data_IF_414462672129
#
_entry.id   IF_414462672129
#
_cell.length_a   1.000
_cell.length_b   1.000
_cell.length_c   1.000
_cell.angle_alpha   90.00
_cell.angle_beta   90.00
_cell.angle_gamma   90.00
#
_symmetry.space_group_name_H-M   'P 1'
#
loop_
_entity.id
_entity.type
_entity.pdbx_description
1 polymer ?
#
# COMPACT_ATOMS: atom_id res chain seq x y z
N UNK A 1 -8.26 33.93 -12.95
CA UNK A 1 -7.13 33.66 -12.21
C UNK A 1 -7.20 33.25 -10.52
N UNK A 2 -7.66 32.31 -10.46
CA UNK A 2 -7.44 31.07 -9.50
C UNK A 2 -6.58 29.82 -9.46
N UNK A 3 -6.87 29.63 -10.72
CA UNK A 3 -6.09 28.08 -11.14
C UNK A 3 -4.68 28.69 -11.27
N UNK A 4 -4.44 29.82 -12.24
CA UNK A 4 -2.86 29.86 -12.10
C UNK A 4 -2.09 29.94 -10.68
N UNK A 5 -2.83 29.89 -9.95
CA UNK A 5 -2.16 30.64 -8.37
C UNK A 5 -1.80 29.39 -7.84
N UNK A 6 -2.94 27.86 -7.83
CA UNK A 6 -2.68 26.27 -6.92
C UNK A 6 -1.24 25.79 -7.65
N UNK A 7 -0.84 26.57 -8.96
CA UNK A 7 0.27 25.75 -9.35
C UNK A 7 1.84 26.31 -8.82
N UNK A 8 2.15 27.22 -8.22
CA UNK A 8 3.23 27.78 -7.53
C UNK A 8 3.47 27.36 -6.21
N UNK A 9 2.41 27.22 -5.50
CA UNK A 9 2.99 26.24 -3.98
C UNK A 9 3.12 24.98 -4.49
N UNK A 10 2.53 24.31 -5.52
CA UNK A 10 2.59 23.13 -6.47
C UNK A 10 4.58 23.26 -6.26
N UNK A 11 4.74 24.24 -7.40
CA UNK A 11 6.29 24.08 -8.04
C UNK A 11 7.44 24.43 -6.69
N UNK A 12 7.17 24.73 -5.75
CA UNK A 12 8.15 24.90 -4.58
C UNK A 12 8.45 23.83 -3.79
N UNK A 13 7.29 23.09 -3.36
CA UNK A 13 7.57 21.15 -3.05
C UNK A 13 8.24 20.30 -4.13
N UNK A 14 7.52 20.63 -5.44
CA UNK A 14 8.09 19.76 -6.44
C UNK A 14 9.69 20.22 -6.53
N UNK A 15 9.98 21.49 -6.76
CA UNK A 15 11.36 21.86 -7.17
C UNK A 15 12.28 20.56 -5.91
N UNK A 16 11.57 21.11 -4.51
CA UNK A 16 12.31 20.49 -3.70
C UNK A 16 12.59 19.07 -3.77
N UNK A 17 11.29 18.59 -4.18
CA UNK A 17 11.58 16.73 -4.45
C UNK A 17 12.57 16.92 -5.66
N UNK A 18 12.33 17.86 -7.05
CA UNK A 18 12.74 17.66 -8.13
C UNK A 18 14.32 17.66 -7.85
N UNK A 19 15.01 18.46 -6.71
CA UNK A 19 16.38 18.64 -6.36
C UNK A 19 16.64 18.11 -5.59
N UNK A 20 15.84 17.47 -4.47
CA UNK A 20 16.60 15.78 -3.87
C UNK A 20 16.37 14.80 -5.04
N UNK A 21 15.46 14.92 -5.96
CA UNK A 21 15.65 13.29 -7.38
C UNK A 21 16.93 13.87 -8.28
N UNK A 22 16.82 15.11 -8.60
CA UNK A 22 18.35 15.34 -9.37
C UNK A 22 19.78 15.42 -8.59
N UNK A 23 19.75 16.15 -7.66
CA UNK A 23 20.83 15.39 -6.80
C UNK A 23 21.32 14.27 -6.51
N UNK A 24 19.98 12.98 -6.46
CA UNK A 24 20.30 11.81 -6.26
C UNK A 24 20.67 11.18 -7.81
N UNK A 25 20.05 11.87 -8.51
CA UNK A 25 20.33 11.22 -10.22
C UNK A 25 22.19 11.90 -10.19
N UNK A 26 22.32 12.61 -10.18
CA UNK A 26 23.75 13.02 -10.16
C UNK A 26 24.90 12.81 -9.41
N UNK A 27 24.25 12.19 -8.33
CA UNK A 27 25.12 11.09 -7.55
C UNK A 27 25.45 9.88 -8.23
N UNK A 28 23.83 9.37 -8.43
CA UNK A 28 24.14 7.60 -9.11
C UNK A 28 24.90 8.09 -10.48
N UNK A 29 24.60 8.67 -11.39
CA UNK A 29 24.85 8.84 -12.84
C UNK A 29 25.77 9.99 -12.63
N UNK A 30 27.22 9.87 -12.89
CA UNK A 30 27.87 11.32 -12.71
C UNK A 30 28.33 11.46 -13.92
N UNK A 31 28.21 11.25 -15.28
CA UNK A 31 28.35 10.89 -16.49
C UNK A 31 26.82 10.86 -17.56
N UNK A 32 25.55 11.14 -17.13
CA UNK A 32 24.48 11.67 -17.85
C UNK A 32 23.77 12.03 -17.22
N UNK A 33 24.15 12.99 -18.76
CA UNK A 33 22.88 14.35 -18.64
C UNK A 33 21.45 13.77 -19.20
N UNK A 34 20.67 13.14 -17.92
CA UNK A 34 19.65 13.14 -18.15
C UNK A 34 19.05 14.16 -18.68
N UNK A 35 18.07 14.19 -19.79
CA UNK A 35 17.30 15.44 -20.43
C UNK A 35 15.50 15.41 -19.68
N UNK A 36 15.57 15.46 -18.32
CA UNK A 36 14.46 15.80 -17.56
C UNK A 36 13.69 16.11 -18.40
N UNK A 37 12.78 15.62 -19.44
CA UNK A 37 11.76 15.70 -20.39
C UNK A 37 10.89 17.48 -19.62
N UNK A 38 11.38 18.22 -19.77
CA UNK A 38 10.79 19.35 -20.19
C UNK A 38 9.37 19.98 -20.64
N UNK A 39 8.66 19.66 -19.53
CA UNK A 39 6.86 20.63 -20.03
C UNK A 39 6.26 19.13 -20.66
N UNK A 40 5.58 17.97 -20.42
CA UNK A 40 4.33 17.61 -20.71
C UNK A 40 3.58 18.16 -19.32
N UNK A 41 2.74 18.32 -19.05
CA UNK A 41 1.58 18.64 -17.66
C UNK A 41 1.46 17.48 -17.13
N UNK A 42 1.77 16.25 -17.53
CA UNK A 42 0.88 14.68 -17.45
C UNK A 42 2.32 14.13 -16.62
N UNK A 43 1.34 13.92 -15.53
CA UNK A 43 2.74 12.80 -14.15
C UNK A 43 3.23 11.47 -14.89
N UNK A 44 4.56 11.46 -14.52
CA UNK A 44 5.28 10.87 -15.24
C UNK A 44 4.93 9.44 -14.37
N UNK A 45 4.12 8.26 -15.14
CA UNK A 45 3.57 7.31 -14.74
C UNK A 45 4.90 5.93 -14.28
N UNK A 46 5.90 6.13 -15.33
CA UNK A 46 6.99 5.36 -15.52
C UNK A 46 8.47 6.55 -15.64
N UNK A 47 8.98 5.89 -14.78
CA UNK A 47 10.32 6.88 -14.49
C UNK A 47 11.22 5.40 -15.22
N UNK A 48 12.46 6.09 -16.18
CA UNK A 48 13.30 4.96 -16.73
C UNK A 48 14.97 5.60 -15.74
N UNK A 49 15.45 4.85 -15.27
CA UNK A 49 16.64 5.23 -14.52
C UNK A 49 17.88 4.19 -15.01
N UNK A 50 17.50 3.92 -16.05
CA UNK A 50 18.42 2.54 -16.34
C UNK A 50 19.30 3.28 -17.78
N UNK A 51 20.30 2.72 -17.99
CA UNK A 51 21.45 3.04 -18.99
C UNK A 51 20.29 2.37 -20.46
N UNK A 52 19.78 1.60 -20.86
CA UNK A 52 19.20 1.16 -21.78
C UNK A 52 17.51 2.32 -22.28
N UNK A 53 17.35 2.13 -23.32
CA UNK A 53 16.18 2.79 -24.16
C UNK A 53 15.22 2.16 -24.14
N UNK A 54 13.81 2.34 -23.38
CA UNK A 54 12.83 1.35 -23.27
C UNK A 54 11.79 1.43 -24.49
N UNK A 55 11.24 0.55 -24.85
CA UNK A 55 10.31 0.62 -26.23
C UNK A 55 8.99 1.12 -25.86
N UNK A 56 7.86 1.70 -27.08
CA UNK A 56 7.05 1.92 -26.81
C UNK A 56 5.86 1.25 -25.94
N UNK A 57 6.38 0.61 -26.56
CA UNK A 57 5.32 -1.41 -25.80
C UNK A 57 5.57 -1.29 -24.33
N UNK A 58 7.03 -1.42 -23.64
CA UNK A 58 7.54 -1.43 -22.70
C UNK A 58 6.66 -0.37 -21.71
N UNK A 59 6.84 1.07 -22.61
CA UNK A 59 6.38 2.56 -21.81
C UNK A 59 5.29 2.35 -21.11
N UNK A 60 4.52 1.61 -22.40
CA UNK A 60 2.71 1.32 -22.51
C UNK A 60 2.33 0.32 -21.57
N UNK A 61 2.62 -0.85 -21.23
CA UNK A 61 2.70 -1.58 -20.37
C UNK A 61 2.68 -1.35 -19.18
N UNK A 62 4.01 -0.83 -18.65
CA UNK A 62 4.36 -0.42 -17.40
C UNK A 62 3.79 0.79 -16.66
N UNK A 63 3.34 1.76 -17.77
CA UNK A 63 2.13 2.29 -17.31
C UNK A 63 0.95 2.47 -16.66
N UNK A 64 0.72 1.25 -16.57
CA UNK A 64 -0.57 0.46 -16.31
C UNK A 64 -0.40 -0.06 -14.88
N UNK A 65 0.69 0.00 -14.29
CA UNK A 65 1.10 -0.06 -12.67
C UNK A 65 1.86 -1.73 -12.64
N UNK A 66 2.17 -2.06 -11.62
CA UNK A 66 2.43 -3.08 -11.29
C UNK A 66 2.20 -4.38 -11.27
N UNK A 67 0.35 -3.59 -10.47
CA UNK A 67 -0.86 -4.16 -9.58
C UNK A 67 -1.97 -4.10 -10.78
N UNK A 68 -1.71 -4.21 -12.49
CA UNK A 68 -2.52 -4.65 -13.49
C UNK A 68 -2.35 -6.08 -14.00
N UNK A 69 -3.39 -6.54 -13.56
CA UNK A 69 -3.38 -7.90 -14.02
C UNK A 69 -3.91 -7.93 -15.66
N UNK A 70 -2.38 -8.95 -16.06
CA UNK A 70 -3.59 -9.22 -17.29
C UNK A 70 -4.15 -10.38 -17.49
N UNK A 71 -4.92 -10.22 -18.84
CA UNK A 71 -5.89 -11.56 -18.66
C UNK A 71 -4.85 -12.94 -18.98
N UNK A 72 -5.63 -13.91 -18.02
CA UNK A 72 -5.08 -15.13 -17.62
C UNK A 72 -5.27 -15.87 -19.75
N UNK A 73 -4.34 -16.76 -20.17
CA UNK A 73 -4.27 -17.29 -21.00
C UNK A 73 -4.47 -18.62 -21.33
N UNK A 74 -5.02 -19.11 -19.93
CA UNK A 74 -5.75 -20.55 -20.12
C UNK A 74 -6.68 -20.02 -18.37
N UNK A 75 -7.72 -21.22 -18.58
CA UNK A 75 -8.56 -21.64 -17.42
C UNK A 75 -7.60 -22.40 -16.21
N UNK A 76 -7.68 -22.02 -15.14
CA UNK A 76 -6.65 -22.59 -14.25
C UNK A 76 -7.67 -23.68 -14.01
N UNK A 77 -8.13 -24.65 -14.76
CA UNK A 77 -8.70 -25.99 -14.49
C UNK A 77 -8.61 -26.64 -12.96
N UNK A 78 -7.33 -26.81 -12.95
CA UNK A 78 -6.24 -27.68 -11.97
C UNK A 78 -7.05 -27.00 -10.21
N UNK A 79 -6.63 -25.76 -10.15
CA UNK A 79 -6.71 -24.34 -8.87
C UNK A 79 -8.66 -24.74 -8.78
N UNK A 80 -9.57 -24.62 -9.93
CA UNK A 80 -10.50 -24.66 -9.61
C UNK A 80 -11.52 -25.94 -8.87
N UNK A 81 -10.75 -26.80 -9.54
CA UNK A 81 -11.25 -28.06 -9.13
C UNK A 81 -11.06 -28.54 -7.89
N UNK A 82 -9.46 -28.39 -7.25
CA UNK A 82 -9.13 -28.11 -6.10
C UNK A 82 -9.44 -27.46 -5.05
N UNK A 83 -10.47 -26.22 -5.78
CA UNK A 83 -10.87 -25.52 -4.56
C UNK A 83 -12.27 -25.91 -4.92
N UNK A 84 -13.15 -26.30 -5.64
CA UNK A 84 -14.64 -26.63 -5.27
C UNK A 84 -14.30 -28.07 -4.67
N UNK A 85 -13.52 -29.19 -4.55
CA UNK A 85 -13.58 -30.49 -3.79
C UNK A 85 -13.08 -30.24 -2.24
N UNK A 86 -12.16 -28.94 -2.13
CA UNK A 86 -12.31 -28.16 -0.99
C UNK A 86 -13.11 -27.33 -0.48
N UNK A 87 -13.89 -26.95 -1.33
CA UNK A 87 -16.03 -26.36 -0.43
C UNK A 87 -16.47 -27.56 -0.50
N UNK A 88 -16.72 -28.55 -0.94
CA UNK A 88 -17.23 -29.59 -0.87
C UNK A 88 -16.98 -30.64 0.14
N UNK A 89 -15.63 -30.84 0.75
CA UNK A 89 -15.44 -30.82 2.02
C UNK A 89 -15.50 -30.48 3.20
N UNK A 90 -15.15 -28.85 3.42
CA UNK A 90 -15.29 -27.92 4.10
C UNK A 90 -16.75 -27.70 4.57
N UNK A 91 -17.88 -27.43 4.11
CA UNK A 91 -18.96 -27.00 3.98
C UNK A 91 -19.79 -28.87 3.95
N UNK A 92 -19.57 -29.71 4.23
CA UNK A 92 -19.88 -30.94 3.80
C UNK A 92 -21.23 -31.42 3.22
N UNK A 93 -21.06 -30.88 1.77
CA UNK A 93 -21.71 -31.25 0.77
C UNK A 93 -22.69 -32.28 1.07
N UNK A 94 -23.87 -32.97 0.71
CA UNK A 94 -24.43 -33.95 0.51
C UNK A 94 -23.87 -35.40 -0.97
N UNK A 95 -23.19 -35.80 -0.82
CA UNK A 95 -22.68 -37.19 -2.03
C UNK A 95 -23.70 -36.40 -3.33
N UNK A 96 -24.91 -36.26 -3.13
CA UNK A 96 -26.03 -36.34 -4.46
C UNK A 96 -25.69 -35.20 -5.49
N UNK A 97 -26.06 -33.75 -3.60
CA UNK A 97 -25.62 -32.47 -4.45
C UNK A 97 -24.16 -32.26 -4.97
N UNK A 98 -23.13 -33.21 -4.18
CA UNK A 98 -22.09 -32.92 -4.59
C UNK A 98 -21.32 -33.43 -6.13
N UNK A 99 -22.12 -34.31 -6.35
CA UNK A 99 -22.01 -34.87 -7.86
C UNK A 99 -22.33 -33.89 -8.80
N UNK A 100 -23.81 -33.60 -8.33
CA UNK A 100 -24.11 -32.02 -9.80
C UNK A 100 -23.77 -31.24 -9.77
N UNK A 101 -22.71 -30.97 -8.49
CA UNK A 101 -21.82 -29.72 -8.52
C UNK A 101 -20.90 -30.46 -9.22
N UNK A 102 -19.86 -31.06 -8.78
CA UNK A 102 -18.98 -31.58 -9.87
C UNK A 102 -18.90 -31.33 -11.43
N UNK A 103 -20.32 -32.64 -11.72
CA UNK A 103 -20.51 -32.33 -13.69
C UNK A 103 -21.20 -30.52 -14.12
N UNK A 104 -21.61 -29.78 -13.37
CA UNK A 104 -21.88 -28.85 -13.18
C UNK A 104 -20.88 -28.03 -14.09
N UNK A 105 -20.00 -27.65 -12.89
CA UNK A 105 -18.37 -26.86 -13.15
C UNK A 105 -17.01 -28.12 -14.22
N UNK A 106 -17.65 -29.20 -14.09
CA UNK A 106 -16.90 -29.83 -14.98
C UNK A 106 -17.47 -29.19 -16.57
N UNK A 107 -19.13 -29.48 -16.77
CA UNK A 107 -19.37 -28.74 -18.33
C UNK A 107 -19.45 -27.73 -18.18
N UNK A 108 -18.96 -26.69 -17.61
CA UNK A 108 -19.07 -24.97 -17.59
C UNK A 108 -17.16 -25.01 -18.05
N UNK A 109 -16.43 -25.45 -17.18
CA UNK A 109 -15.17 -24.93 -17.94
C UNK A 109 -14.72 -25.91 -19.04
N UNK A 110 -15.36 -27.11 -19.51
CA UNK A 110 -15.49 -27.26 -21.17
C UNK A 110 -15.80 -26.81 -22.24
N UNK A 111 -16.62 -25.42 -21.70
CA UNK A 111 -18.15 -24.52 -22.76
C UNK A 111 -16.98 -23.24 -22.66
N UNK A 112 -16.61 -23.03 -21.47
CA UNK A 112 -16.25 -21.67 -21.29
C UNK A 112 -15.21 -21.49 -22.04
N UNK A 113 -15.03 -20.08 -23.18
CA UNK A 113 -14.70 -19.58 -23.81
C UNK A 113 -13.40 -18.77 -22.81
N UNK A 114 -11.83 -18.64 -23.59
CA UNK A 114 -11.52 -17.57 -22.69
C UNK A 114 -11.77 -16.17 -22.57
N UNK A 115 -12.02 -15.02 -21.55
CA UNK A 115 -11.72 -13.75 -21.86
C UNK A 115 -11.11 -13.14 -23.11
N UNK A 116 -11.24 -12.00 -23.66
CA UNK A 116 -10.71 -11.21 -24.07
C UNK A 116 -9.49 -10.50 -23.56
N UNK A 117 -8.01 -10.98 -24.28
CA UNK A 117 -6.99 -9.96 -23.91
C UNK A 117 -6.98 -8.79 -23.37
N UNK A 118 -6.93 -8.40 -22.67
CA UNK A 118 -6.37 -6.59 -22.09
C UNK A 118 -5.08 -6.16 -22.39
N UNK A 119 -3.89 -6.93 -23.14
CA UNK A 119 -2.58 -6.50 -23.40
C UNK A 119 -2.19 -7.14 -24.75
N UNK A 120 -2.00 -6.37 -25.65
CA UNK A 120 -1.52 -6.64 -26.73
C UNK A 120 -0.34 -7.34 -27.08
N UNK A 121 -0.42 -8.28 -28.52
CA UNK A 121 0.92 -9.42 -28.90
C UNK A 121 2.38 -8.62 -28.49
N UNK A 122 2.37 -7.08 -28.67
CA UNK A 122 3.74 -6.13 -28.77
C UNK A 122 3.91 -6.15 -27.15
N UNK A 123 3.17 -5.65 -26.56
CA UNK A 123 3.51 -5.54 -25.19
C UNK A 123 3.53 -6.73 -24.42
N UNK A 124 3.33 -8.13 -24.84
CA UNK A 124 3.35 -9.33 -24.58
C UNK A 124 5.11 -9.54 -24.33
N UNK A 125 5.49 -9.36 -25.88
CA UNK A 125 6.79 -9.34 -26.51
C UNK A 125 7.92 -8.92 -25.40
N UNK A 126 7.09 -7.65 -25.02
CA UNK A 126 7.87 -6.36 -24.11
C UNK A 126 8.01 -6.81 -22.99
N UNK A 127 6.85 -7.45 -22.82
CA UNK A 127 7.21 -8.12 -21.58
C UNK A 127 8.03 -9.15 -20.82
N UNK A 128 8.09 -10.20 -21.79
CA UNK A 128 9.39 -11.24 -22.28
C UNK A 128 10.54 -10.75 -22.30
N UNK A 129 10.77 -9.85 -23.37
CA UNK A 129 11.79 -9.24 -23.09
C UNK A 129 12.67 -8.49 -22.11
N UNK A 130 11.96 -7.55 -21.35
CA UNK A 130 11.72 -6.89 -20.12
C UNK A 130 12.42 -7.97 -19.23
N UNK A 131 11.39 -9.09 -18.73
CA UNK A 131 11.42 -10.55 -17.77
C UNK A 131 13.25 -11.10 -17.64
N UNK A 132 13.46 -11.41 -19.14
CA UNK A 132 14.58 -12.19 -19.63
C UNK A 132 15.83 -11.42 -19.13
N UNK A 133 15.78 -9.57 -19.48
CA UNK A 133 16.86 -8.43 -19.51
C UNK A 133 17.22 -8.78 -17.85
N UNK A 134 18.18 -9.56 -17.43
CA UNK A 134 18.99 -9.03 -15.87
C UNK A 134 19.09 -7.96 -15.80
N UNK A 135 20.11 -7.62 -16.38
CA UNK A 135 20.56 -6.02 -16.48
C UNK A 135 19.61 -4.95 -16.01
N UNK A 136 18.49 -5.54 -16.65
CA UNK A 136 17.30 -4.16 -15.73
C UNK A 136 16.35 -4.42 -14.63
N UNK A 137 16.30 -4.21 -13.72
CA UNK A 137 15.60 -3.99 -12.57
C UNK A 137 14.30 -3.26 -12.66
N UNK A 138 12.73 -3.80 -12.32
CA UNK A 138 11.89 -2.87 -12.07
C UNK A 138 11.54 -3.02 -11.01
N UNK A 139 10.80 -1.88 -10.47
CA UNK A 139 10.66 -1.71 -9.21
C UNK A 139 9.37 -0.90 -8.55
N UNK A 140 8.47 -1.02 -7.95
CA UNK A 140 7.88 0.19 -7.52
C UNK A 140 8.79 1.24 -6.85
N UNK A 141 7.71 2.73 -7.05
CA UNK A 141 8.49 3.79 -6.76
C UNK A 141 7.81 4.08 -5.48
N UNK A 142 8.68 4.24 -4.22
CA UNK A 142 8.61 4.47 -2.93
C UNK A 142 6.88 5.31 -2.34
N UNK A 143 6.92 6.50 -3.31
CA UNK A 143 5.96 7.77 -3.24
C UNK A 143 5.71 7.82 -4.85
N UNK A 144 4.18 8.12 -4.81
CA UNK A 144 3.33 8.54 -6.60
C UNK A 144 2.81 7.17 -7.14
N UNK A 145 2.76 6.28 -6.67
CA UNK A 145 2.83 4.88 -7.38
C UNK A 145 3.12 4.75 -9.06
N UNK A 146 4.30 4.97 -8.98
CA UNK A 146 5.12 4.97 -10.59
C UNK A 146 6.16 3.78 -10.69
N UNK A 147 6.36 3.07 -11.60
CA UNK A 147 7.55 2.27 -12.20
C UNK A 147 8.37 2.43 -12.30
N UNK A 148 9.65 1.94 -11.77
CA UNK A 148 10.84 2.96 -11.61
C UNK A 148 11.94 1.72 -12.43
N UNK A 149 12.55 2.34 -14.06
CA UNK A 149 13.15 0.98 -14.16
C UNK A 149 14.70 1.26 -13.91
N UNK A 150 15.56 0.27 -13.15
CA UNK A 150 17.02 0.80 -12.85
C UNK A 150 17.84 -0.25 -13.61
N UNK A 151 19.23 -0.31 -13.71
CA UNK A 151 20.04 -1.04 -14.22
C UNK A 151 20.13 -2.08 -12.53
N UNK A 152 20.31 -3.53 -12.82
CA UNK A 152 20.57 -3.87 -11.64
C UNK A 152 22.20 -3.92 -11.10
N UNK A 153 23.12 -3.62 -11.54
CA UNK A 153 24.52 -2.82 -11.13
C UNK A 153 24.03 -1.80 -10.25
N UNK A 154 23.80 -0.98 -10.95
CA UNK A 154 23.27 0.36 -10.33
C UNK A 154 22.56 -0.18 -8.50
N UNK A 155 21.30 -0.64 -8.77
CA UNK A 155 20.72 -0.69 -7.93
C UNK A 155 21.58 -1.98 -6.47
N UNK A 156 22.21 -2.50 -6.97
CA UNK A 156 23.14 -3.84 -6.45
C UNK A 156 24.56 -2.90 -5.52
N UNK A 157 25.07 -1.82 -6.20
CA UNK A 157 26.23 -0.92 -5.31
C UNK A 157 25.45 -0.39 -4.45
N UNK A 158 23.99 0.25 -4.86
CA UNK A 158 23.69 1.17 -3.90
C UNK A 158 23.43 0.06 -2.67
N UNK A 159 22.72 -0.57 -2.13
CA UNK A 159 22.41 -1.69 -1.44
C UNK A 159 23.80 -2.37 -0.82
N UNK A 160 24.68 -2.46 -1.61
CA UNK A 160 25.60 -3.11 -0.95
C UNK A 160 26.56 -1.67 -0.12
N UNK A 161 26.50 -0.16 -0.87
CA UNK A 161 26.96 0.98 -0.11
C UNK A 161 26.22 1.02 1.27
N UNK A 162 24.72 0.71 0.95
CA UNK A 162 23.99 1.13 2.01
C UNK A 162 24.41 0.26 3.25
N UNK A 163 24.26 -0.95 3.26
CA UNK A 163 24.48 -2.14 3.97
C UNK A 163 25.82 -2.35 4.49
N UNK A 164 27.16 -1.78 3.87
CA UNK A 164 28.24 -1.17 4.30
C UNK A 164 28.35 -0.26 5.34
N UNK A 165 27.37 0.62 5.17
CA UNK A 165 27.08 1.70 6.92
C UNK A 165 27.57 0.40 8.14
N UNK A 166 28.40 0.42 8.82
CA UNK A 166 28.49 -0.34 10.33
C UNK A 166 28.25 0.53 10.99
N UNK A 167 27.95 1.67 10.67
CA UNK A 167 27.01 2.57 12.22
C UNK A 167 25.57 2.23 12.18
N UNK A 168 24.67 1.44 11.17
CA UNK A 168 23.19 1.00 10.98
C UNK A 168 23.25 -0.73 10.63
N UNK A 169 23.99 -1.20 10.34
CA UNK A 169 24.01 -2.22 9.97
C UNK A 169 25.39 -3.31 10.47
N UNK A 170 25.11 -4.70 10.72
CA UNK A 170 26.42 -5.82 10.81
C UNK A 170 26.03 -7.21 9.94
N UNK A 171 26.80 -6.97 9.38
CA UNK A 171 27.28 -8.52 8.56
C UNK A 171 27.31 -9.84 9.74
N UNK A 172 26.73 -10.98 9.46
CA UNK A 172 26.78 -11.80 10.68
C UNK A 172 27.48 -13.47 9.68
N UNK A 173 27.95 -13.77 10.29
CA UNK A 173 28.63 -14.95 9.63
C UNK A 173 28.01 -16.37 9.89
N UNK A 174 26.87 -16.18 10.16
CA UNK A 174 26.05 -18.21 10.20
C UNK A 174 24.77 -17.23 10.29
N UNK A 175 24.22 -18.20 9.91
CA UNK A 175 22.09 -18.54 9.95
C UNK A 175 21.62 -17.92 11.32
N UNK A 176 20.86 -16.44 11.42
CA UNK A 176 20.29 -16.68 13.07
C UNK A 176 19.33 -17.23 13.22
N UNK A 177 18.48 -17.94 11.48
CA UNK A 177 17.01 -18.52 12.00
C UNK A 177 16.96 -19.48 13.37
N UNK A 178 17.59 -20.47 13.25
CA UNK A 178 17.81 -21.71 14.53
C UNK A 178 17.68 -20.80 15.73
N UNK A 179 18.47 -20.05 15.98
CA UNK A 179 18.94 -19.65 17.48
C UNK A 179 17.73 -18.67 17.64
N UNK A 180 17.06 -17.56 16.95
CA UNK A 180 16.19 -16.62 16.90
C UNK A 180 14.73 -17.83 16.76
N UNK A 181 14.61 -18.90 16.36
CA UNK A 181 13.27 -19.61 16.81
C UNK A 181 13.58 -20.06 18.08
N UNK A 182 14.74 -21.06 18.37
CA UNK A 182 14.97 -21.16 19.93
C UNK A 182 14.58 -20.49 21.01
N UNK A 183 15.11 -19.03 21.33
CA UNK A 183 15.15 -18.15 22.32
C UNK A 183 13.92 -17.76 22.00
N UNK A 184 13.04 -17.82 21.08
CA UNK A 184 11.36 -16.95 20.94
C UNK A 184 11.14 -18.37 21.90
N UNK A 185 10.99 -19.60 21.28
CA UNK A 185 10.52 -20.70 21.92
C UNK A 185 10.80 -20.63 23.03
N UNK A 186 11.82 -20.33 23.98
CA UNK A 186 12.32 -20.37 25.76
C UNK A 186 11.49 -18.83 25.99
N UNK A 187 10.97 -17.71 25.19
CA UNK A 187 10.24 -16.67 25.89
C UNK A 187 8.59 -17.13 25.75
N UNK A 188 7.97 -17.58 24.63
CA UNK A 188 7.08 -17.98 25.01
C UNK A 188 6.46 -18.99 25.86
N UNK A 189 7.16 -19.89 25.95
CA UNK A 189 7.42 -20.93 27.35
C UNK A 189 7.33 -19.91 28.56
N UNK A 190 7.95 -19.38 29.27
CA UNK A 190 7.95 -18.33 30.25
C UNK A 190 6.98 -17.76 30.32
N UNK A 191 5.88 -17.07 29.31
CA UNK A 191 4.97 -16.33 29.04
C UNK A 191 3.51 -16.99 29.23
N UNK A 192 3.82 -18.18 29.36
CA UNK A 192 3.06 -19.56 30.13
C UNK A 192 1.57 -19.55 29.69
N UNK A 193 1.36 -17.93 29.18
CA UNK A 193 -0.28 -18.20 28.86
C UNK A 193 -0.50 -18.68 27.66
N UNK A 194 -1.38 -20.16 28.08
CA UNK A 194 -2.13 -20.90 26.98
C UNK A 194 -3.17 -20.05 26.13
N UNK A 195 -3.78 -19.80 26.65
CA UNK A 195 -4.98 -18.78 26.07
C UNK A 195 -4.29 -17.72 24.97
N UNK A 196 -3.53 -16.92 25.61
CA UNK A 196 -2.68 -16.01 24.49
C UNK A 196 -1.73 -16.09 23.77
N UNK A 197 -1.11 -17.67 23.97
CA UNK A 197 -0.49 -18.65 22.49
C UNK A 197 -1.64 -19.17 21.43
N UNK A 198 -2.87 -19.80 21.96
CA UNK A 198 -3.90 -19.71 21.15
C UNK A 198 -4.32 -18.45 20.80
N UNK A 199 -4.13 -17.14 20.86
CA UNK A 199 -5.07 -16.18 20.33
C UNK A 199 -3.89 -15.37 19.51
N UNK A 200 -2.73 -15.97 19.66
CA UNK A 200 -1.78 -15.02 18.70
C UNK A 200 -1.88 -16.24 17.13
N UNK A 201 -2.79 -16.97 16.98
CA UNK A 201 -3.31 -17.71 15.98
C UNK A 201 -4.29 -16.71 15.70
N UNK A 202 -4.46 -16.03 14.17
CA UNK A 202 -5.44 -15.04 14.17
C UNK A 202 -6.22 -16.37 13.35
N UNK A 203 -7.86 -15.98 14.01
CA UNK A 203 -8.63 -16.12 13.72
C UNK A 203 -10.28 -15.11 13.82
N UNK A 204 -9.89 -13.85 14.30
CA UNK A 204 -10.78 -12.61 14.77
C UNK A 204 -10.57 -11.77 14.84
N UNK A 205 -10.07 -10.95 15.04
CA UNK A 205 -9.16 -9.26 15.52
C UNK A 205 -10.38 -8.39 15.93
N UNK A 206 -10.74 -8.19 16.97
CA UNK A 206 -10.84 -6.80 17.77
C UNK A 206 -10.23 -5.44 18.08
N UNK A 207 -10.58 -4.59 18.57
CA UNK A 207 -10.00 -3.46 19.06
C UNK A 207 -9.55 -3.60 20.16
N UNK A 208 -8.50 -3.18 20.80
CA UNK A 208 -8.05 -3.46 22.27
C UNK A 208 -8.58 -1.98 23.14
N UNK A 209 -9.55 -2.16 24.45
CA UNK A 209 -9.70 -1.24 24.98
C UNK A 209 -8.83 -0.84 25.87
N UNK A 210 -7.94 0.52 26.16
CA UNK A 210 -7.14 0.47 27.20
C UNK A 210 -7.18 0.71 29.10
N UNK A 211 -7.11 -0.26 29.46
CA UNK A 211 -6.94 -0.25 30.80
C UNK A 211 -5.61 0.24 31.45
N UNK A 212 -5.40 1.34 32.61
CA UNK A 212 -4.18 1.96 33.18
C UNK A 212 -3.40 0.96 33.66
N UNK A 213 -2.34 1.49 33.67
CA UNK A 213 -1.02 1.13 34.47
C UNK A 213 -1.11 0.20 35.29
N UNK A 214 -0.41 -1.36 33.79
CA UNK A 214 0.19 -2.59 34.20
C UNK A 214 1.56 -2.55 34.39
N UNK A 215 2.03 -2.74 34.82
CA UNK A 215 3.27 -3.19 35.17
C UNK A 215 3.61 -4.45 33.85
N UNK A 216 4.17 -4.38 32.65
CA UNK A 216 4.75 -5.00 31.95
C UNK A 216 5.62 -6.05 32.86
N UNK A 217 4.75 -7.79 32.68
CA UNK A 217 5.78 -8.06 33.02
C UNK A 217 6.75 -8.70 32.54
N UNK A 218 7.88 -8.68 33.32
CA UNK A 218 9.70 -8.74 32.62
C UNK A 218 9.62 -9.76 31.45
N UNK A 219 9.26 -10.80 31.36
CA UNK A 219 9.01 -11.75 30.73
C UNK A 219 8.62 -10.95 29.11
N UNK A 220 7.69 -10.01 28.71
CA UNK A 220 6.89 -9.59 27.97
C UNK A 220 8.31 -8.25 27.32
N UNK A 221 8.24 -7.57 28.70
CA UNK A 221 9.66 -6.81 28.21
C UNK A 221 10.77 -7.28 27.57
N UNK A 222 11.40 -8.26 28.15
CA UNK A 222 12.48 -9.46 27.59
C UNK A 222 12.60 -9.85 26.19
N UNK A 223 10.63 -10.24 25.72
CA UNK A 223 10.96 -10.84 24.72
C UNK A 223 10.54 -9.40 23.22
N UNK A 224 9.65 -8.69 23.65
CA UNK A 224 10.02 -6.83 23.33
C UNK A 224 11.16 -6.50 22.75
N UNK A 225 12.31 -6.86 23.82
CA UNK A 225 13.79 -6.00 23.95
C UNK A 225 14.48 -7.35 22.42
N UNK A 226 13.76 -8.36 22.55
CA UNK A 226 14.63 -9.05 21.59
C UNK A 226 14.05 -9.08 20.41
N UNK A 227 12.89 -8.95 19.94
CA UNK A 227 12.20 -8.86 18.99
C UNK A 227 12.63 -7.23 18.27
N UNK A 228 13.15 -6.57 19.05
CA UNK A 228 13.31 -5.42 18.69
C UNK A 228 15.24 -4.94 18.04
N UNK A 229 15.86 -5.97 19.22
CA UNK A 229 17.32 -6.28 18.66
C UNK A 229 17.40 -7.26 17.63
N UNK A 230 16.25 -8.08 16.93
CA UNK A 230 16.46 -9.32 16.38
C UNK A 230 16.31 -9.02 14.56
N UNK A 231 16.04 -7.46 14.31
CA UNK A 231 16.09 -7.12 13.02
C UNK A 231 17.10 -7.99 12.08
N UNK A 232 17.32 -9.45 11.41
CA UNK A 232 18.31 -10.15 10.84
C UNK A 232 17.16 -9.72 9.48
N UNK A 233 18.14 -9.55 8.49
CA UNK A 233 17.53 -9.83 6.74
C UNK A 233 18.88 -10.40 6.20
N UNK A 234 18.48 -11.46 4.69
CA UNK A 234 19.28 -11.72 3.97
C UNK A 234 19.53 -10.79 3.14
N UNK A 235 20.55 -10.38 2.39
CA UNK A 235 21.48 -9.85 1.15
C UNK A 235 21.82 -10.42 0.57
N UNK A 236 21.99 -11.08 -0.75
CA UNK A 236 22.71 -11.53 -1.56
C UNK A 236 23.48 -13.09 -0.72
N UNK A 237 22.49 -13.83 -0.30
CA UNK A 237 23.28 -15.04 0.50
C UNK A 237 24.26 -14.61 1.81
N UNK A 238 24.17 -13.00 2.24
CA UNK A 238 24.59 -13.37 3.53
C UNK A 238 23.87 -12.20 4.05
N UNK A 239 24.11 -12.26 5.62
CA UNK A 239 22.86 -12.51 6.61
C UNK A 239 23.49 -10.63 7.57
N UNK A 240 22.94 -9.94 7.33
CA UNK A 240 22.93 -8.80 8.21
C UNK A 240 21.91 -8.19 9.22
N UNK A 241 22.40 -7.74 10.75
CA UNK A 241 21.91 -7.20 11.67
C UNK A 241 21.55 -6.11 11.45
N UNK A 242 20.17 -5.24 11.95
CA UNK A 242 20.61 -4.21 12.04
C UNK A 242 20.77 -3.63 13.65
N UNK A 243 21.49 -2.77 13.47
CA UNK A 243 21.70 -2.60 15.28
C UNK A 243 21.37 -1.09 15.63
N UNK A 244 21.03 -0.23 14.73
CA UNK A 244 21.07 0.78 14.99
C UNK A 244 19.29 1.10 14.06
N UNK A 245 18.51 1.79 14.92
CA UNK A 245 16.78 2.29 14.68
C UNK A 245 15.90 0.67 15.17
N UNK A 246 14.74 0.42 14.52
CA UNK A 246 13.79 -0.38 14.41
C UNK A 246 13.37 -0.65 13.29
N UNK A 247 13.47 -1.89 12.71
CA UNK A 247 13.25 -2.39 11.63
C UNK A 247 11.72 -2.09 11.14
N UNK A 248 11.57 -1.40 9.95
CA UNK A 248 10.37 -1.08 9.28
C UNK A 248 10.08 -2.75 8.52
N UNK A 249 8.67 -2.57 8.85
CA UNK A 249 7.61 -3.76 8.72
C UNK A 249 7.94 -4.47 10.28
N UNK A 250 8.30 -4.41 10.56
CA UNK A 250 8.02 -4.66 12.27
C UNK A 250 6.91 -4.48 12.89
N UNK A 251 6.00 -5.51 13.52
CA UNK A 251 4.53 -5.05 14.55
C UNK A 251 4.63 -3.95 15.45
N UNK A 252 5.76 -3.90 15.66
CA UNK A 252 5.89 -3.38 16.77
C UNK A 252 7.07 -2.04 17.17
N UNK A 253 7.65 -1.95 15.79
CA UNK A 253 8.51 -0.74 15.49
C UNK A 253 7.21 0.33 15.64
N UNK A 254 6.14 0.58 14.49
CA UNK A 254 5.04 1.68 15.37
C UNK A 254 4.76 2.22 16.50
N UNK A 255 4.93 0.79 17.22
CA UNK A 255 4.27 1.28 18.80
C UNK A 255 5.35 1.64 19.41
N UNK A 256 6.86 1.28 19.51
CA UNK A 256 7.80 1.59 20.01
C UNK A 256 8.50 3.18 19.49
N UNK A 257 8.27 3.62 18.74
CA UNK A 257 8.33 4.96 17.75
C UNK A 257 7.78 5.84 18.40
N UNK A 258 6.31 5.27 18.46
CA UNK A 258 5.19 6.52 19.01
C UNK A 258 5.29 6.63 20.68
N UNK A 259 6.06 5.57 21.12
CA UNK A 259 6.41 5.64 22.97
C UNK A 259 8.05 6.91 23.14
N UNK A 260 8.87 6.59 22.28
CA UNK A 260 9.60 7.05 21.90
C UNK A 260 9.80 8.32 21.30
N UNK A 261 8.83 9.05 20.56
CA UNK A 261 8.47 10.00 19.93
C UNK A 261 7.81 10.91 21.09
N UNK A 262 6.70 10.13 22.02
CA UNK A 262 6.05 11.17 23.09
C UNK A 262 7.09 11.79 24.14
N UNK A 263 7.71 10.67 24.87
CA UNK A 263 9.02 11.02 25.35
C UNK A 263 9.86 12.51 25.24
N UNK A 264 10.24 12.49 23.89
CA UNK A 264 11.08 13.61 22.98
C UNK A 264 9.84 14.69 23.41
N UNK A 265 8.91 13.87 22.87
CA UNK A 265 8.36 15.80 22.60
C UNK A 265 8.31 16.59 24.05
N UNK A 266 7.62 15.35 24.95
CA UNK A 266 7.45 16.14 26.30
C UNK A 266 8.65 16.41 26.68
N UNK A 267 9.63 16.33 26.74
CA UNK A 267 11.14 16.63 27.08
C UNK A 267 10.91 18.03 26.50
N UNK A 268 11.15 17.76 24.91
CA UNK A 268 11.29 18.83 23.76
C UNK A 268 10.43 20.15 24.27
N UNK A 269 8.77 19.89 24.64
CA UNK A 269 7.85 20.82 24.35
C UNK A 269 8.09 21.67 26.11
N UNK A 270 8.48 20.73 27.06
CA UNK A 270 8.53 20.97 28.49
C UNK A 270 9.81 21.93 28.67
N UNK A 271 10.91 21.94 27.55
CA UNK A 271 12.08 22.65 28.07
C UNK A 271 12.41 24.04 27.03
N UNK A 272 11.09 23.72 25.89
CA UNK A 272 10.97 24.89 24.88
C UNK A 272 11.00 26.31 25.61
N UNK A 273 11.58 27.55 25.10
CA UNK A 273 10.70 28.70 25.63
C UNK A 273 10.12 29.08 24.65
N UNK A 274 9.50 28.60 23.81
CA UNK A 274 8.67 29.06 22.49
C UNK A 274 7.28 27.97 23.09
N UNK A 275 6.08 28.32 23.35
CA UNK A 275 5.65 27.47 23.36
C UNK A 275 4.10 26.96 22.00
N UNK A 276 4.43 26.06 21.38
CA UNK A 276 3.06 26.22 20.16
C UNK A 276 1.72 26.16 20.75
N UNK A 277 1.00 26.90 20.13
CA UNK A 277 -0.99 27.47 20.29
C UNK A 277 -1.63 25.45 20.38
N UNK A 278 -0.99 24.80 19.29
CA UNK A 278 -1.44 23.39 19.40
C UNK A 278 -0.11 22.93 18.37
N UNK A 279 -0.33 21.18 18.96
CA UNK A 279 0.59 20.73 18.59
C UNK A 279 -0.46 18.89 18.43
N UNK A 280 -0.29 18.26 17.52
CA UNK A 280 -0.75 16.98 16.75
C UNK A 280 0.49 16.30 16.24
N UNK A 281 0.21 15.29 16.65
CA UNK A 281 1.25 14.27 16.02
C UNK A 281 0.66 13.17 15.38
N UNK A 282 0.86 12.57 14.07
CA UNK A 282 0.60 11.26 13.39
C UNK A 282 2.00 10.72 13.05
N UNK A 283 1.93 9.99 13.73
CA UNK A 283 3.44 9.14 13.74
C UNK A 283 4.48 9.99 13.89
N UNK A 284 5.29 10.22 12.41
CA UNK A 284 6.14 11.12 12.17
C UNK A 284 5.93 12.26 11.73
N UNK A 285 4.49 12.78 10.98
CA UNK A 285 3.69 14.07 10.36
C UNK A 285 3.28 14.78 12.04
N UNK A 286 4.13 16.00 12.19
CA UNK A 286 3.54 17.01 13.49
C UNK A 286 3.11 17.92 12.69
N UNK A 287 1.79 18.35 13.02
CA UNK A 287 1.01 19.70 13.10
C UNK A 287 0.95 20.57 14.06
N UNK A 288 1.44 21.78 13.84
CA UNK A 288 2.01 23.24 15.02
C UNK A 288 1.36 24.38 14.92
N UNK A 289 1.15 24.76 15.48
CA UNK A 289 0.17 26.58 14.98
C UNK A 289 1.17 27.09 16.05
N UNK A 290 2.26 28.11 16.04
CA UNK A 290 3.68 28.38 16.40
C UNK A 290 4.09 30.34 16.04
N UNK A 291 3.68 31.04 16.80
CA UNK A 291 4.17 32.12 16.08
C UNK A 291 5.67 32.59 15.21
N UNK A 292 5.18 32.94 13.87
CA UNK A 292 5.74 33.15 13.09
C UNK A 292 7.78 33.36 12.91
N UNK A 293 7.84 34.05 13.88
CA UNK A 293 8.83 34.87 14.43
C UNK A 293 9.76 33.72 15.53
N UNK A 294 8.95 32.88 16.11
CA UNK A 294 9.65 32.26 16.95
C UNK A 294 9.64 30.69 16.42
N UNK A 295 9.24 30.27 14.93
CA UNK A 295 9.41 29.24 14.35
C UNK A 295 10.48 28.95 14.24
N UNK A 296 11.81 29.70 14.08
CA UNK A 296 13.34 29.43 14.01
C UNK A 296 13.98 28.85 14.93
N UNK A 297 13.52 29.59 16.43
CA UNK A 297 14.00 28.74 17.80
C UNK A 297 13.48 27.60 18.36
N UNK A 298 12.27 27.40 17.96
CA UNK A 298 11.45 26.38 18.71
C UNK A 298 12.12 25.29 17.17
N UNK A 299 12.52 25.04 16.08
CA UNK A 299 13.03 24.19 15.47
C UNK A 299 14.32 23.74 15.39
N UNK A 300 15.19 25.15 16.01
CA UNK A 300 16.29 25.37 16.68
C UNK A 300 16.71 24.23 17.56
N UNK A 301 15.49 24.67 19.00
CA UNK A 301 15.57 23.61 19.97
C UNK A 301 14.77 22.24 19.91
N UNK A 302 14.30 21.57 19.03
CA UNK A 302 13.88 20.99 19.13
C UNK A 302 14.98 19.83 17.95
N UNK A 303 15.96 20.29 17.11
CA UNK A 303 16.74 19.43 16.13
C UNK A 303 18.18 19.18 18.08
N UNK A 304 18.29 20.11 18.79
CA UNK A 304 19.21 19.97 19.92
C UNK A 304 18.80 18.88 21.14
N UNK A 305 17.58 18.74 21.17
CA UNK A 305 17.20 18.00 21.96
C UNK A 305 17.59 16.58 21.96
N UNK A 306 17.91 16.05 21.00
CA UNK A 306 18.26 14.56 20.55
C UNK A 306 19.15 14.72 19.44
N UNK A 307 20.56 14.10 19.34
CA UNK A 307 21.77 14.39 18.79
C UNK A 307 21.23 13.48 17.37
N UNK A 308 19.73 12.40 17.05
CA UNK A 308 19.41 11.51 15.99
C UNK A 308 17.99 11.55 15.47
N UNK A 309 17.96 12.37 16.01
CA UNK A 309 16.69 13.15 15.61
C UNK A 309 15.89 14.49 14.60
N UNK A 310 16.04 14.66 13.49
CA UNK A 310 16.44 15.78 12.89
C UNK A 310 14.51 16.17 12.85
N UNK A 311 13.79 17.40 13.08
CA UNK A 311 13.02 17.67 12.73
C UNK A 311 13.34 19.10 11.28
N UNK A 312 11.96 18.40 10.76
CA UNK A 312 12.32 19.54 9.04
C UNK A 312 11.03 20.03 9.16
N UNK A 313 11.04 21.37 8.59
CA UNK A 313 9.83 22.12 9.01
C UNK A 313 8.66 22.35 7.70
N UNK A 314 7.86 22.74 7.14
CA UNK A 314 7.14 23.41 6.15
C UNK A 314 6.14 23.77 6.82
N UNK A 315 6.49 25.50 6.00
CA UNK A 315 6.17 26.74 6.60
C UNK A 315 4.56 27.17 5.19
N UNK A 316 3.48 27.48 6.00
CA UNK A 316 2.04 27.98 5.54
C UNK A 316 2.51 28.97 4.86
N UNK A 317 2.38 28.43 3.10
CA UNK A 317 2.11 29.77 2.06
C UNK A 317 0.75 29.83 1.94
N UNK A 318 0.15 30.97 1.96
CA UNK A 318 -0.77 32.09 0.92
C UNK A 318 -1.99 31.58 1.60
N UNK A 319 -1.96 31.19 2.71
CA UNK A 319 -2.99 30.60 4.13
C UNK A 319 -3.09 29.02 3.48
N UNK A 320 -2.11 28.34 2.88
CA UNK A 320 -2.22 26.56 2.62
C UNK A 320 -1.12 26.06 3.44
N UNK A 321 -1.67 24.98 3.93
CA UNK A 321 -0.54 24.23 4.27
C UNK A 321 -1.05 22.64 4.32
N UNK A 322 -0.12 21.66 3.74
CA UNK A 322 -0.60 19.94 3.74
C UNK A 322 -0.41 19.52 4.59
N UNK A 323 -1.07 18.56 5.24
CA UNK A 323 -0.70 17.99 6.64
C UNK A 323 -1.29 16.40 6.28
N UNK A 324 -1.00 15.34 5.93
CA UNK A 324 -1.37 14.41 5.57
C UNK A 324 -1.49 14.48 4.17
N UNK A 325 -3.02 13.95 4.06
CA UNK A 325 -4.08 13.83 2.64
C UNK A 325 -5.17 14.59 2.96
N UNK A 326 -4.76 15.78 3.55
CA UNK A 326 -5.68 17.09 3.46
C UNK A 326 -4.89 18.32 3.46
N UNK A 327 -5.16 19.50 2.41
CA UNK A 327 -4.83 20.76 2.50
C UNK A 327 -5.05 21.56 3.42
N UNK A 328 -4.95 21.84 4.59
CA UNK A 328 -5.72 23.05 5.57
C UNK A 328 -5.39 24.29 5.08
N UNK A 329 -6.34 25.19 4.25
CA UNK A 329 -6.79 26.58 4.08
C UNK A 329 -7.52 27.05 4.94
N UNK A 330 -6.52 28.69 5.91
CA UNK A 330 -7.17 29.35 6.31
C UNK A 330 -7.61 30.19 5.34
N UNK A 331 -8.81 30.99 5.41
CA UNK A 331 -9.38 31.66 4.77
C UNK A 331 -9.29 33.10 5.02
N UNK A 332 -8.91 34.35 4.41
CA UNK A 332 -9.15 35.37 4.99
C UNK A 332 -10.34 36.18 6.62
N UNK A 333 -10.96 35.82 6.56
CA UNK A 333 -11.68 35.64 7.77
C UNK A 333 -11.58 34.61 9.01
N UNK A 334 -10.35 34.35 8.98
CA UNK A 334 -9.63 33.32 10.28
C UNK A 334 -10.63 31.92 9.95
N UNK A 335 -11.43 31.92 9.01
CA UNK A 335 -12.01 30.32 8.99
C UNK A 335 -10.83 29.10 8.50
N UNK A 336 -10.81 27.79 9.19
CA UNK A 336 -9.96 26.54 8.70
C UNK A 336 -11.44 26.53 7.76
N UNK A 337 -10.55 25.84 6.43
CA UNK A 337 -11.32 25.18 5.38
C UNK A 337 -10.04 23.80 5.11
N UNK A 338 -10.95 23.07 4.41
CA UNK A 338 -10.11 21.80 4.09
C UNK A 338 -10.58 21.12 2.47
N UNK A 339 -9.18 20.77 1.84
CA UNK A 339 -9.75 19.96 0.98
C UNK A 339 -8.77 19.22 0.55
N UNK A 340 -9.00 17.98 -0.44
CA UNK A 340 -8.04 16.55 -0.71
C UNK A 340 -6.82 17.34 -0.66
N UNK A 341 -5.19 16.86 -0.21
CA UNK A 341 -3.97 16.97 -0.81
C UNK A 341 -3.59 15.95 -1.54
N UNK A 342 -2.60 16.26 -2.75
CA UNK A 342 -1.64 15.43 -3.32
C UNK A 342 -0.37 15.55 -3.60
N UNK A 343 0.62 14.93 -3.16
CA UNK A 343 1.94 14.91 -2.81
C UNK A 343 2.51 15.46 -4.16
N UNK A 344 3.16 16.23 -4.80
CA UNK A 344 3.88 16.57 -5.96
C UNK A 344 3.99 15.03 -7.28
N UNK A 345 4.49 14.21 -6.34
CA UNK A 345 4.74 13.35 -6.63
C UNK A 345 3.35 11.94 -7.21
N UNK A 346 2.75 12.22 -6.89
CA UNK A 346 0.82 11.86 -7.39
C UNK A 346 1.08 11.72 -8.57
N UNK A 347 0.62 10.70 -8.98
CA UNK A 347 0.94 9.87 -10.39
C UNK A 347 -0.74 10.40 -10.89
N UNK A 348 -1.66 10.21 -9.87
CA UNK A 348 -2.84 9.74 -10.59
C UNK A 348 -3.55 8.24 -11.38
N UNK A 349 -2.32 7.53 -11.13
CA UNK A 349 -2.49 6.31 -11.46
C UNK A 349 -3.32 5.24 -10.51
N UNK A 350 -4.25 5.08 -10.74
CA UNK A 350 -4.83 3.94 -9.92
C UNK A 350 -4.89 2.65 -10.68
N UNK A 351 -5.62 1.71 -9.95
CA UNK A 351 -6.25 -0.04 -10.63
C UNK A 351 -7.14 0.48 -11.83
N UNK A 352 -6.60 -0.16 -12.95
CA UNK A 352 -6.93 0.51 -13.93
C UNK A 352 -8.33 -0.84 -14.43
N UNK A 353 -9.17 0.14 -15.04
CA UNK A 353 -11.09 -0.26 -15.21
C UNK A 353 -10.58 -1.89 -16.46
N UNK A 354 -9.80 -1.54 -16.67
CA UNK A 354 -9.56 -2.96 -17.97
C UNK A 354 -8.63 -4.29 -17.38
N UNK A 355 -8.31 -3.91 -16.04
CA UNK A 355 -7.40 -4.79 -15.40
C UNK A 355 -8.34 -6.09 -15.24
N UNK A 356 -7.88 -7.47 -15.19
CA UNK A 356 -8.29 -8.59 -15.15
C UNK A 356 -8.58 -8.88 -13.81
N UNK A 357 -9.08 -8.20 -12.75
CA UNK A 357 -9.49 -8.10 -11.39
C UNK A 357 -10.74 -8.32 -11.59
N UNK A 358 -11.50 -8.61 -10.43
CA UNK A 358 -13.31 -8.89 -9.68
C UNK A 358 -13.35 -7.45 -9.94
N UNK A 359 -14.98 -7.47 -10.44
CA UNK A 359 -15.13 -5.74 -10.16
C UNK A 359 -15.64 -5.05 -8.93
N UNK A 360 -15.44 -6.07 -7.79
CA UNK A 360 -14.90 -5.63 -6.27
C UNK A 360 -13.93 -4.94 -6.02
N UNK A 361 -12.80 -5.18 -6.32
CA UNK A 361 -11.11 -4.63 -6.60
C UNK A 361 -11.68 -3.32 -7.63
N UNK A 362 -12.48 -3.58 -8.85
CA UNK A 362 -12.09 -2.27 -9.90
C UNK A 362 -12.84 -1.37 -8.75
N UNK A 363 -14.27 -1.79 -8.03
CA UNK A 363 -14.70 -0.90 -8.07
C UNK A 363 -14.39 -0.21 -6.57
N UNK A 364 -13.80 -0.74 -6.34
CA UNK A 364 -13.54 -0.10 -4.89
C UNK A 364 -12.45 1.09 -5.44
N UNK A 365 -11.89 1.77 -6.30
CA UNK A 365 -11.41 2.72 -7.00
C UNK A 365 -12.26 3.99 -6.90
N UNK A 366 -13.31 3.82 -7.40
CA UNK A 366 -13.67 4.88 -7.53
C UNK A 366 -14.77 5.26 -6.32
N UNK A 367 -15.10 4.34 -5.30
CA UNK A 367 -15.85 4.57 -4.09
C UNK A 367 -14.99 4.58 -3.14
N UNK A 368 -13.33 4.69 -3.30
CA UNK A 368 -12.56 5.49 -2.40
C UNK A 368 -12.11 6.88 -2.55
N UNK A 369 -12.44 7.28 -3.88
CA UNK A 369 -12.31 8.75 -4.20
C UNK A 369 -13.27 9.45 -4.03
N UNK A 370 -14.44 9.06 -4.25
CA UNK A 370 -15.62 9.90 -4.25
C UNK A 370 -15.79 9.47 -2.77
N UNK A 371 -15.43 8.64 -2.10
CA UNK A 371 -16.08 8.76 -0.34
C UNK A 371 -14.86 9.74 0.08
N UNK A 372 -13.57 9.63 0.04
CA UNK A 372 -12.57 10.49 0.16
C UNK A 372 -12.75 12.37 -0.14
N UNK A 373 -13.39 12.53 -1.21
CA UNK A 373 -13.76 13.82 -1.92
C UNK A 373 -14.71 14.33 -1.04
N UNK A 374 -15.73 13.45 -0.51
CA UNK A 374 -16.50 13.81 0.11
C UNK A 374 -16.80 14.19 1.43
N UNK A 375 -15.81 13.23 2.26
CA UNK A 375 -15.27 13.41 3.46
C UNK A 375 -13.87 13.89 3.97
N UNK A 376 -13.55 14.75 2.71
CA UNK A 376 -12.19 15.28 3.67
C UNK A 376 -12.13 16.41 2.74
N UNK A 377 -13.14 17.30 2.16
CA UNK A 377 -13.40 18.19 1.57
C UNK A 377 -14.65 19.06 2.07
N UNK A 378 -14.53 20.83 2.45
CA UNK A 378 -15.40 21.87 2.79
C UNK A 378 -16.39 22.09 1.49
N UNK A 379 -17.87 21.95 1.70
CA UNK A 379 -18.84 22.10 0.75
C UNK A 379 -18.36 23.10 -0.51
N UNK A 380 -17.51 23.96 -0.24
CA UNK A 380 -16.59 25.12 -1.14
C UNK A 380 -15.45 24.42 -2.08
N UNK A 381 -15.17 23.34 -1.48
CA UNK A 381 -13.87 22.41 -2.35
C UNK A 381 -14.70 21.37 -2.84
N UNK A 382 -15.30 20.64 -2.14
CA UNK A 382 -16.27 19.36 -3.40
C UNK A 382 -16.54 19.42 -4.32
N UNK A 383 -16.83 20.00 -5.03
CA UNK A 383 -17.58 20.29 -6.72
C UNK A 383 -15.88 20.00 -7.39
N UNK A 384 -14.62 20.84 -6.54
CA UNK A 384 -13.55 20.93 -7.85
C UNK A 384 -12.91 19.55 -7.40
N UNK A 385 -12.78 19.03 -6.55
CA UNK A 385 -12.71 17.66 -5.97
C UNK A 385 -13.10 16.76 -6.85
N UNK A 386 -14.62 16.58 -7.14
CA UNK A 386 -14.97 16.15 -8.19
C UNK A 386 -14.93 15.73 -9.41
N UNK A 387 -14.47 17.36 -9.94
CA UNK A 387 -14.26 17.63 -11.01
C UNK A 387 -12.59 16.84 -11.42
N UNK A 388 -11.88 16.45 -10.28
CA UNK A 388 -10.74 16.10 -10.74
C UNK A 388 -10.83 14.74 -10.92
N UNK A 389 -11.49 13.94 -9.56
CA UNK A 389 -11.80 12.80 -9.55
C UNK A 389 -12.62 12.16 -10.57
N UNK A 390 -13.72 12.98 -11.46
CA UNK A 390 -14.06 12.71 -12.73
C UNK A 390 -13.22 12.45 -14.14
N UNK A 391 -12.30 13.26 -13.91
CA UNK A 391 -11.17 13.24 -15.23
C UNK A 391 -10.00 12.09 -14.97
N UNK A 392 -9.40 12.10 -13.55
CA UNK A 392 -8.85 10.25 -12.91
C UNK A 392 -9.87 9.39 -13.24
N UNK A 393 -10.65 9.44 -12.94
CA UNK A 393 -11.21 8.12 -13.21
C UNK A 393 -11.38 7.57 -14.78
N UNK A 394 -11.85 8.80 -15.59
CA UNK A 394 -12.12 8.83 -16.71
C UNK A 394 -10.50 8.58 -17.65
N UNK A 395 -9.55 9.12 -17.21
CA UNK A 395 -8.06 8.40 -17.96
C UNK A 395 -7.74 7.49 -17.30
N UNK A 396 -8.30 7.05 -16.06
CA UNK A 396 -7.91 5.11 -15.98
C UNK A 396 -8.99 4.06 -16.13
N UNK A 397 -9.72 4.55 -17.03
CA UNK A 397 -10.71 3.84 -18.31
C UNK A 397 -12.14 3.60 -17.43
N UNK A 398 -12.46 4.19 -16.33
CA UNK A 398 -13.75 4.03 -15.62
C UNK A 398 -14.76 5.25 -16.31
N UNK A 399 -15.68 4.29 -16.41
CA UNK A 399 -16.85 5.29 -17.00
C UNK A 399 -17.51 5.79 -16.14
N UNK A 400 -17.39 7.43 -16.30
CA UNK A 400 -18.34 8.40 -15.34
C UNK A 400 -19.20 7.82 -14.99
N UNK A 401 -20.15 8.11 -15.69
CA UNK A 401 -21.84 7.70 -15.34
C UNK A 401 -22.03 6.32 -14.67
N UNK A 402 -21.43 5.49 -14.83
CA UNK A 402 -21.47 3.76 -13.35
C UNK A 402 -20.63 4.83 -12.24
N UNK A 403 -19.94 5.37 -12.13
CA UNK A 403 -19.07 5.50 -10.96
C UNK A 403 -19.67 6.58 -9.89
N UNK A 404 -20.43 7.58 -10.62
CA UNK A 404 -21.08 8.50 -10.01
C UNK A 404 -22.51 7.93 -9.05
N UNK A 405 -22.26 6.77 -9.47
CA UNK A 405 -23.72 5.86 -8.80
C UNK A 405 -23.59 5.57 -7.31
N UNK A 406 -22.27 5.77 -6.96
CA UNK A 406 -21.56 5.48 -5.64
C UNK A 406 -21.59 6.55 -4.74
N UNK A 407 -22.18 8.29 -5.41
CA UNK A 407 -22.28 9.47 -5.04
C UNK A 407 -23.45 9.26 -4.05
N UNK A 408 -23.68 8.61 -2.86
CA UNK A 408 -25.07 8.06 -2.02
C UNK A 408 -25.07 6.74 -1.22
N UNK A 409 -24.48 5.87 -1.87
CA UNK A 409 -24.10 4.76 -1.41
C UNK A 409 -23.32 5.06 -0.06
N UNK A 410 -22.82 5.89 0.48
CA UNK A 410 -22.14 5.96 1.86
C UNK A 410 -22.78 6.11 2.92
N UNK A 411 -23.64 5.46 2.84
CA UNK A 411 -24.59 5.47 4.12
C UNK A 411 -25.14 3.90 4.50
N UNK A 412 -25.32 2.99 3.03
CA UNK A 412 -25.72 1.60 3.73
C UNK A 412 -24.39 0.37 3.65
N UNK A 413 -24.29 1.18 5.31
CA UNK A 413 -23.47 -0.31 5.53
C UNK A 413 -24.55 -1.62 4.98
N UNK A 414 -23.90 -2.52 4.25
CA UNK A 414 -24.35 -4.06 4.21
C UNK A 414 -24.82 -4.50 5.54
N UNK A 415 -25.42 -4.65 6.26
CA UNK A 415 -25.78 -5.59 7.35
C UNK A 415 -24.94 -7.11 7.38
N UNK A 416 -23.98 -6.93 7.75
CA UNK A 416 -23.15 -8.39 7.80
C UNK A 416 -24.04 -9.18 8.26
N UNK A 417 -24.45 -10.29 7.36
CA UNK A 417 -25.55 -11.21 7.65
C UNK A 417 -25.08 -12.24 9.28
N UNK A 418 -26.10 -12.13 9.90
CA UNK A 418 -25.49 -13.16 10.77
C UNK A 418 -24.64 -14.46 11.05
N UNK A 419 -23.41 -13.71 11.67
CA UNK A 419 -22.13 -15.28 11.28
C UNK A 419 -22.92 -16.45 11.06
N UNK A 420 -23.09 -17.00 9.74
CA UNK A 420 -23.08 -18.56 9.80
C UNK A 420 -21.66 -19.06 9.58
N UNK A 421 -21.71 -20.52 10.52
CA UNK A 421 -20.42 -21.00 10.59
C UNK A 421 -19.81 -21.32 9.52
N UNK A 422 -20.10 -20.90 8.12
CA UNK A 422 -19.36 -21.26 6.97
C UNK A 422 -18.59 -21.09 6.55
N UNK A 423 -17.08 -21.96 5.96
CA UNK A 423 -15.95 -22.22 4.98
C UNK A 423 -16.29 -21.13 4.17
N UNK A 424 -15.58 -20.00 3.81
CA UNK A 424 -15.45 -19.48 2.20
C UNK A 424 -14.33 -20.14 1.58
N UNK A 425 -15.04 -20.19 0.22
CA UNK A 425 -14.51 -20.53 -1.01
C UNK A 425 -13.46 -19.96 -1.57
N UNK A 426 -12.52 -20.21 -1.91
CA UNK A 426 -11.26 -19.41 -3.08
C UNK A 426 -11.51 -19.87 -3.84
N UNK A 427 -11.45 -18.89 -5.13
CA UNK A 427 -11.23 -19.44 -6.36
C UNK A 427 -10.14 -18.38 -7.14
N UNK A 428 -9.61 -18.59 -7.80
CA UNK A 428 -8.92 -17.91 -9.10
C UNK A 428 -9.88 -17.14 -10.03
N UNK A 429 -9.65 -15.73 -10.07
CA UNK A 429 -10.74 -15.06 -10.74
C UNK A 429 -10.56 -15.34 -12.36
N UNK A 430 -11.68 -16.18 -13.34
CA UNK A 430 -11.82 -15.68 -14.28
C UNK A 430 -13.12 -15.13 -14.24
N UNK A 431 -13.27 -13.63 -15.51
CA UNK A 431 -14.39 -13.33 -15.97
C UNK A 431 -15.33 -14.05 -17.20
N UNK A 432 -16.56 -14.42 -16.46
CA UNK A 432 -17.26 -14.68 -17.32
C UNK A 432 -17.27 -16.57 -16.46
N UNK A 433 -16.34 -16.88 -16.22
CA UNK A 433 -16.07 -18.19 -15.41
C UNK A 433 -16.32 -18.39 -14.27
N UNK A 434 -15.54 -17.58 -13.45
CA UNK A 434 -15.74 -17.74 -12.06
C UNK A 434 -16.94 -16.82 -11.64
N UNK A 435 -17.90 -16.63 -12.63
CA UNK A 435 -18.98 -15.57 -11.99
C UNK A 435 -19.93 -16.91 -12.11
N UNK A 436 -19.72 -17.75 -12.71
CA UNK A 436 -20.69 -18.63 -13.36
C UNK A 436 -20.64 -19.49 -12.29
N UNK A 437 -19.30 -20.18 -11.96
CA UNK A 437 -19.05 -20.81 -10.33
C UNK A 437 -19.80 -20.58 -9.81
N UNK A 438 -19.30 -19.25 -9.25
CA UNK A 438 -20.40 -18.66 -8.28
C UNK A 438 -21.92 -18.84 -8.09
N UNK A 439 -22.88 -18.42 -9.08
CA UNK A 439 -24.37 -19.08 -9.35
C UNK A 439 -24.50 -20.48 -8.91
N UNK A 440 -23.54 -21.09 -9.68
CA UNK A 440 -23.77 -22.19 -9.45
C UNK A 440 -23.32 -23.49 -8.38
N UNK A 441 -22.46 -22.51 -7.23
CA UNK A 441 -21.84 -22.87 -5.82
C UNK A 441 -23.21 -22.38 -5.04
N UNK A 442 -23.43 -21.12 -5.28
CA UNK A 442 -24.87 -20.20 -4.45
C UNK A 442 -26.05 -21.30 -4.93
N UNK A 443 -26.48 -21.74 -5.83
CA UNK A 443 -28.13 -22.34 -6.51
C UNK A 443 -27.79 -24.01 -5.50
N UNK A 444 -26.51 -24.79 -5.61
CA UNK A 444 -26.15 -26.05 -4.74
C UNK A 444 -26.70 -25.25 -3.05
N UNK A 445 -25.83 -24.64 -2.77
CA UNK A 445 -26.46 -23.99 -1.39
C UNK A 445 -28.17 -23.31 -1.17
N UNK A 446 -28.58 -22.83 -2.07
CA UNK A 446 -29.42 -22.33 -1.70
C UNK A 446 -30.87 -23.25 -1.64
N UNK A 447 -30.57 -24.71 -2.13
CA UNK A 447 -31.51 -25.74 -1.83
C UNK A 447 -31.60 -25.97 -0.85
N UNK A 448 -30.80 -25.55 0.56
CA UNK A 448 -31.04 -25.32 2.11
C UNK A 448 -31.59 -24.44 2.75
N UNK A 449 -31.67 -23.55 1.60
CA UNK A 449 -32.14 -21.87 2.26
C UNK A 449 -33.58 -21.74 1.71
N UNK A 450 -34.68 -22.61 2.56
CA UNK A 450 -35.83 -21.84 3.19
C UNK A 450 -35.53 -20.66 3.90
N UNK A 451 -34.71 -20.27 4.91
CA UNK A 451 -34.16 -19.24 5.87
C UNK A 451 -32.85 -19.14 5.78
N UNK A 452 -32.50 -18.18 5.08
CA UNK A 452 -31.61 -16.45 5.30
C UNK A 452 -29.77 -16.96 4.21
N UNK A 453 -30.11 -15.86 3.31
CA UNK A 453 -29.63 -15.18 2.86
C UNK A 453 -27.94 -15.34 2.34
N UNK A 454 -27.86 -15.56 1.20
CA UNK A 454 -26.36 -15.07 0.21
C UNK A 454 -24.59 -15.00 1.14
N UNK A 455 -23.94 -15.71 0.22
CA UNK A 455 -22.85 -15.72 0.64
C UNK A 455 -21.58 -14.86 0.66
N UNK A 456 -20.93 -14.64 1.29
CA UNK A 456 -19.60 -13.85 1.11
C UNK A 456 -18.92 -14.66 0.91
N UNK A 457 -18.39 -14.68 -0.55
CA UNK A 457 -17.43 -15.04 -1.02
C UNK A 457 -15.75 -14.45 -0.90
N UNK A 458 -15.37 -14.03 0.12
CA UNK A 458 -13.91 -13.71 0.86
C UNK A 458 -12.75 -13.97 0.22
N UNK A 459 -12.09 -13.19 -0.65
CA UNK A 459 -11.11 -13.32 -1.47
C UNK A 459 -10.64 -14.55 -2.54
N UNK A 460 -10.43 -14.07 -3.92
CA UNK A 460 -9.67 -14.41 -4.95
C UNK A 460 -8.18 -14.57 -4.60
N UNK A 461 -7.58 -16.02 -4.96
CA UNK A 461 -6.47 -16.09 -4.38
C UNK A 461 -5.80 -15.62 -6.33
N UNK A 462 -4.63 -15.40 -5.85
CA UNK A 462 -3.48 -15.05 -6.56
C UNK A 462 -3.53 -14.73 -8.23
N UNK A 463 -3.57 -13.16 -8.28
CA UNK A 463 -4.03 -12.78 -9.36
C UNK A 463 -2.51 -12.33 -9.78
N UNK A 464 -2.51 -13.03 -10.73
CA UNK A 464 -1.01 -13.26 -11.31
C UNK A 464 -0.96 -11.92 -12.27
N UNK A 465 -0.50 -10.83 -11.33
CA UNK A 465 -0.39 -9.45 -12.37
C UNK A 465 1.45 -9.07 -12.89
N UNK A 466 1.11 -7.71 -13.38
CA UNK A 466 3.18 -7.01 -14.05
C UNK A 466 3.72 -7.78 -12.51
N UNK A 467 3.77 -7.57 -11.49
CA UNK A 467 4.52 -7.68 -10.20
C UNK A 467 5.30 -9.11 -9.91
N UNK A 468 3.93 -10.28 -10.16
CA UNK A 468 4.62 -11.55 -10.46
C UNK A 468 4.73 -11.90 -12.10
N UNK A 469 4.58 -11.34 -13.04
CA UNK A 469 5.08 -11.71 -14.49
C UNK A 469 6.63 -11.20 -14.31
N UNK A 470 6.90 -10.23 -13.61
CA UNK A 470 8.20 -9.70 -14.15
C UNK A 470 9.57 -10.31 -12.65
N UNK A 471 9.11 -11.33 -11.58
CA UNK A 471 9.41 -11.78 -10.40
C UNK A 471 10.23 -11.02 -9.71
N UNK A 472 9.80 -9.45 -9.40
CA UNK A 472 10.03 -8.99 -8.42
C UNK A 472 10.54 -9.47 -7.30
N UNK A 473 11.68 -9.08 -6.66
CA UNK A 473 12.04 -10.09 -5.32
C UNK A 473 11.46 -9.09 -3.61
#
# INVERSE_FOLDING_TARGET
MTHSRAENIGMQTTKRQEHKLTNLIKYIYPHKSLKVATKSTEAVTVVNLSSKELSEDTVSVLSRGLNFAPTPRRIPVEDIITNIENTIFRNKIPHGDADCLRQDVSTLLRKSPLPKSNITLKEVSALRELRNDESLLVLPADKGNATVVVDTEAYEHKITQMVGDTSVYRKVRYNPTSRVTTKVNKLLNIIGDKELVARLRPLNPTPPKIYGRTTLPTSYVESITYCLKSGYFLWRGDFYLQIDGVAMGSPLAPVVANIFMEWFEEKALESANVKPRYWWRYVDDIFAVVARDALKDLTSHLNRVHAKIEVTIEEEKEGKLPFLDVLVIREPNGRVTHSVYRKPTHTDRYLRADSHHHPSHLSSVPRTLLNRALALCDHDYVNAELRHVRDVLERNGYQWRKCRRFLGSAGEARKRPAEAERTPAYFPYVQGVTDKIVDIVEHVEAVKLEDMEVIDLVDLGDVVDLEDTLKLE
#
